data_IF_570075998852
#
_entry.id   IF_570075998852
#
_cell.length_a   1.000
_cell.length_b   1.000
_cell.length_c   1.000
_cell.angle_alpha   90.00
_cell.angle_beta   90.00
_cell.angle_gamma   90.00
#
_symmetry.space_group_name_H-M   'P 1'
#
loop_
_entity.id
_entity.type
_entity.pdbx_description
1 polymer ?
#
# COMPACT_ATOMS: atom_id res chain seq x y z
N UNK A 1 43.24 -4.13 12.23
CA UNK A 1 42.23 -4.43 12.87
C UNK A 1 41.12 -4.50 12.49
N UNK A 2 40.70 -5.92 12.33
CA UNK A 2 39.00 -6.29 11.37
C UNK A 2 37.95 -6.74 12.23
N UNK A 3 36.76 -5.86 11.64
CA UNK A 3 35.90 -6.13 12.26
C UNK A 3 34.85 -6.54 10.70
N UNK A 4 33.34 -6.96 11.22
CA UNK A 4 32.38 -7.33 10.04
C UNK A 4 30.92 -7.06 10.99
N UNK A 5 30.40 -7.04 10.57
CA UNK A 5 28.71 -7.01 10.53
C UNK A 5 27.80 -6.06 11.36
N UNK A 6 26.54 -5.96 11.57
CA UNK A 6 25.68 -4.53 11.14
C UNK A 6 24.99 -3.88 12.01
N UNK A 7 23.46 -3.49 11.94
CA UNK A 7 23.07 -2.03 12.08
C UNK A 7 23.27 -0.81 12.52
N UNK A 8 22.45 0.00 11.81
CA UNK A 8 22.53 1.31 12.10
C UNK A 8 23.19 1.95 13.30
N UNK A 9 23.02 0.84 14.28
CA UNK A 9 23.77 2.02 15.78
C UNK A 9 25.06 1.96 16.59
N UNK A 10 25.33 0.89 15.90
CA UNK A 10 27.22 0.48 16.24
C UNK A 10 28.24 1.63 15.38
N UNK A 11 27.48 2.23 14.71
CA UNK A 11 29.02 2.90 13.91
C UNK A 11 28.85 4.20 14.84
N UNK A 12 28.29 4.77 15.83
CA UNK A 12 28.74 5.75 16.61
C UNK A 12 29.35 5.39 17.84
N UNK A 13 29.45 4.06 18.47
CA UNK A 13 30.33 3.92 19.46
C UNK A 13 31.45 3.40 18.96
N UNK A 14 32.25 2.82 17.79
CA UNK A 14 33.36 2.47 17.30
C UNK A 14 34.42 3.87 16.56
N UNK A 15 33.65 4.79 16.79
CA UNK A 15 34.71 5.80 16.47
C UNK A 15 34.35 6.96 17.88
N UNK A 16 33.47 6.65 18.57
CA UNK A 16 33.39 7.41 20.11
C UNK A 16 35.12 7.55 21.01
N UNK A 17 35.51 6.20 20.81
CA UNK A 17 37.11 6.41 21.25
C UNK A 17 38.34 7.59 20.74
N UNK A 18 38.30 7.78 19.63
CA UNK A 18 38.80 8.07 18.92
C UNK A 18 38.33 10.27 18.13
N UNK A 19 37.41 10.18 18.47
CA UNK A 19 37.12 11.67 18.26
C UNK A 19 37.37 11.75 19.74
N UNK A 20 37.71 12.05 20.50
CA UNK A 20 37.88 12.27 21.48
C UNK A 20 39.26 12.40 21.78
N UNK A 21 40.33 12.03 20.81
CA UNK A 21 40.93 12.12 20.72
C UNK A 21 42.01 12.37 19.57
N UNK A 22 41.68 13.80 18.64
CA UNK A 22 42.06 14.24 17.67
C UNK A 22 43.45 15.43 18.16
N UNK A 23 44.43 14.16 18.75
CA UNK A 23 46.01 15.10 19.01
C UNK A 23 46.64 14.55 17.87
N UNK A 24 47.03 15.00 16.35
CA UNK A 24 47.94 14.64 15.18
C UNK A 24 47.92 13.20 14.51
N UNK A 25 46.59 12.59 14.48
CA UNK A 25 46.82 11.49 14.22
C UNK A 25 45.50 11.24 12.46
N UNK A 26 45.84 10.30 12.02
CA UNK A 26 45.32 9.92 10.53
C UNK A 26 44.87 8.77 10.24
N UNK A 27 43.54 9.09 10.17
CA UNK A 27 42.93 7.25 9.84
C UNK A 27 42.35 7.41 8.46
N UNK A 28 42.39 5.98 7.88
CA UNK A 28 41.82 5.73 6.50
C UNK A 28 40.69 4.17 7.01
N UNK A 29 39.35 4.66 6.62
CA UNK A 29 38.27 3.66 6.78
C UNK A 29 38.24 3.21 5.46
N UNK A 30 37.87 1.72 5.30
CA UNK A 30 37.95 1.27 4.13
C UNK A 30 36.07 0.88 4.29
N UNK A 31 35.42 1.12 3.22
CA UNK A 31 33.80 0.54 3.33
C UNK A 31 33.61 -0.37 2.21
N UNK A 32 33.02 -1.58 3.01
CA UNK A 32 32.61 -2.90 2.85
C UNK A 32 31.08 -2.91 1.83
N UNK A 33 30.44 -1.96 1.28
CA UNK A 33 29.37 -2.24 0.79
C UNK A 33 29.14 -0.41 0.18
N UNK A 34 28.56 -0.56 -1.24
CA UNK A 34 28.17 0.66 -1.81
C UNK A 34 27.14 1.71 -0.89
N UNK A 35 27.58 2.99 -0.39
CA UNK A 35 26.64 4.06 0.06
C UNK A 35 27.09 3.97 1.67
N UNK A 36 27.84 3.30 2.09
CA UNK A 36 28.31 3.32 3.55
C UNK A 36 29.30 4.54 3.99
N UNK A 37 29.71 4.87 2.99
CA UNK A 37 30.36 6.04 3.22
C UNK A 37 29.17 7.48 3.35
N UNK A 38 27.86 6.90 2.74
CA UNK A 38 27.13 8.28 2.91
C UNK A 38 26.69 8.48 4.43
N UNK A 39 26.27 6.90 4.79
CA UNK A 39 25.45 6.48 6.20
C UNK A 39 26.68 7.33 7.03
N UNK A 40 27.80 6.94 6.64
CA UNK A 40 28.93 7.53 7.77
C UNK A 40 28.48 8.90 7.75
N UNK A 41 29.05 9.87 6.80
CA UNK A 41 29.23 11.38 6.80
C UNK A 41 27.72 11.97 7.54
N UNK A 42 26.47 11.09 7.42
CA UNK A 42 25.40 11.47 8.07
C UNK A 42 25.33 11.29 9.19
N UNK A 43 26.09 10.16 9.87
CA UNK A 43 26.05 9.88 11.27
C UNK A 43 27.14 11.08 11.45
N UNK A 44 27.84 11.61 11.50
CA UNK A 44 29.18 12.22 11.97
C UNK A 44 28.34 13.57 12.10
N UNK A 45 27.40 14.30 10.37
CA UNK A 45 26.89 15.19 11.47
C UNK A 45 25.52 15.42 11.99
N UNK A 46 25.09 14.57 12.59
CA UNK A 46 23.94 14.53 13.41
C UNK A 46 24.24 13.91 14.71
N UNK A 47 25.98 14.21 15.09
CA UNK A 47 26.59 14.19 16.46
C UNK A 47 26.78 15.06 16.98
N UNK A 48 26.24 15.60 18.38
CA UNK A 48 26.57 16.98 18.61
C UNK A 48 27.85 16.74 20.00
N UNK A 49 29.27 17.21 18.23
CA UNK A 49 30.57 17.74 18.57
C UNK A 49 30.47 18.83 18.20
N UNK A 50 31.42 19.06 19.76
CA UNK A 50 31.75 20.77 19.34
C UNK A 50 33.24 21.21 18.42
N UNK A 51 33.45 20.88 17.88
CA UNK A 51 35.18 20.49 16.92
C UNK A 51 34.91 20.05 15.89
N UNK A 52 33.57 19.61 15.31
CA UNK A 52 33.89 19.16 13.43
C UNK A 52 34.44 20.66 12.51
N UNK A 53 35.15 21.53 13.31
CA UNK A 53 35.69 22.55 11.88
C UNK A 53 37.28 22.05 12.21
N UNK A 54 37.79 20.89 13.32
CA UNK A 54 38.74 20.83 12.54
C UNK A 54 39.13 19.26 12.26
N UNK A 55 38.31 18.88 11.44
CA UNK A 55 38.45 17.52 10.52
C UNK A 55 38.31 17.79 9.08
N UNK A 56 39.50 16.79 8.17
CA UNK A 56 39.10 17.10 7.19
C UNK A 56 38.93 15.72 6.57
N UNK A 57 37.49 15.31 6.05
CA UNK A 57 37.43 14.19 5.00
C UNK A 57 37.32 14.20 3.84
N UNK A 58 37.83 13.35 3.58
CA UNK A 58 38.13 12.79 1.71
C UNK A 58 37.61 11.76 1.76
N UNK A 59 36.48 11.51 0.46
CA UNK A 59 36.14 10.13 -0.04
C UNK A 59 36.80 10.00 -1.03
N UNK A 60 37.55 8.52 -1.33
CA UNK A 60 37.71 8.62 -2.75
C UNK A 60 36.17 7.53 -3.74
N UNK A 61 35.50 7.86 -4.79
CA UNK A 61 34.91 7.57 -5.44
C UNK A 61 35.53 6.20 -6.73
N UNK A 62 34.40 4.54 -6.38
CA UNK A 62 35.18 3.65 -6.74
C UNK A 62 33.88 2.53 -6.23
N UNK A 63 33.94 1.34 -6.49
CA UNK A 63 33.33 0.60 -6.10
C UNK A 63 33.14 -0.02 -4.75
N UNK A 64 34.73 0.48 -4.36
CA UNK A 64 34.96 0.15 -2.41
C UNK A 64 35.13 1.48 -1.84
N UNK A 65 34.40 2.50 -1.71
CA UNK A 65 35.00 3.94 -1.10
C UNK A 65 35.71 3.86 -0.41
N UNK A 66 36.99 4.65 -0.05
CA UNK A 66 37.88 4.97 0.88
C UNK A 66 37.33 5.87 1.52
N UNK A 67 37.32 6.69 3.12
CA UNK A 67 37.07 7.26 3.78
C UNK A 67 38.55 7.63 4.65
N UNK A 68 39.17 8.77 3.92
CA UNK A 68 40.34 9.65 4.90
C UNK A 68 39.75 10.02 5.98
N UNK A 69 40.38 10.64 7.38
CA UNK A 69 40.04 11.66 8.01
C UNK A 69 41.38 12.38 8.27
N UNK A 70 41.64 13.55 8.25
CA UNK A 70 42.84 14.20 8.74
C UNK A 70 42.27 14.62 10.17
N UNK A 71 42.79 14.97 11.18
CA UNK A 71 42.51 16.35 12.53
C UNK A 71 43.75 17.17 12.05
N UNK A 72 43.34 18.18 12.03
CA UNK A 72 43.87 19.41 11.49
C UNK A 72 44.86 20.22 12.83
N UNK A 73 46.12 20.26 13.17
CA UNK A 73 46.44 21.08 14.19
C UNK A 73 46.38 22.51 14.51
N UNK A 74 46.06 23.17 16.37
CA UNK A 74 46.01 23.90 16.16
C UNK A 74 46.91 24.79 16.05
N UNK A 75 47.08 25.41 14.75
CA UNK A 75 48.03 26.40 14.56
C UNK A 75 48.10 27.35 13.42
N UNK A 76 48.07 26.11 12.28
CA UNK A 76 48.61 26.16 11.01
C UNK A 76 47.22 26.74 10.41
N UNK A 77 47.46 28.40 10.24
CA UNK A 77 46.82 29.23 9.67
C UNK A 77 47.30 29.12 7.72
N UNK A 78 46.73 27.79 7.30
CA UNK A 78 46.95 27.96 5.44
C UNK A 78 45.95 28.37 5.25
N UNK A 79 45.44 30.08 5.04
CA UNK A 79 44.85 30.49 3.97
C UNK A 79 44.38 29.68 2.68
N UNK A 80 43.55 29.05 3.14
CA UNK A 80 42.87 28.02 1.92
C UNK A 80 41.73 29.33 1.40
N UNK A 81 41.74 29.95 -0.11
CA UNK A 81 41.13 30.40 -0.49
C UNK A 81 39.80 30.56 -0.56
N UNK A 82 39.40 30.52 -0.19
CA UNK A 82 37.57 30.58 0.34
C UNK A 82 36.96 30.39 -1.02
N UNK A 83 36.93 29.55 -1.64
CA UNK A 83 35.88 29.68 -2.79
C UNK A 83 34.87 29.71 -2.43
N UNK A 84 34.47 31.26 -2.72
CA UNK A 84 32.82 31.66 -1.89
C UNK A 84 31.96 30.44 -2.30
N UNK A 85 31.60 30.14 -0.66
CA UNK A 85 30.22 29.54 -0.58
C UNK A 85 29.24 29.19 -1.63
N UNK A 86 28.93 29.99 -2.42
CA UNK A 86 28.10 31.14 -3.70
C UNK A 86 28.81 29.84 -4.62
N UNK A 87 30.18 29.36 -5.48
CA UNK A 87 30.61 28.55 -6.04
C UNK A 87 30.02 27.25 -5.93
N UNK A 88 30.00 26.42 -4.48
CA UNK A 88 29.21 25.60 -3.95
C UNK A 88 28.33 25.43 -4.05
N UNK A 89 27.27 26.37 -3.50
CA UNK A 89 26.20 26.19 -3.84
C UNK A 89 25.69 26.21 -5.13
N UNK A 90 26.16 27.06 -6.33
CA UNK A 90 26.06 27.25 -7.57
C UNK A 90 26.25 25.43 -8.43
N UNK A 91 27.58 24.83 -7.90
CA UNK A 91 27.96 24.25 -8.44
C UNK A 91 26.74 22.22 -7.45
N UNK A 92 26.47 22.45 -7.03
CA UNK A 92 25.43 21.55 -6.51
C UNK A 92 24.30 21.97 -6.57
N UNK A 93 23.35 23.11 -6.77
CA UNK A 93 22.14 23.66 -7.73
C UNK A 93 22.64 22.91 -9.26
N UNK A 94 23.64 23.26 -10.03
CA UNK A 94 23.80 22.73 -11.24
C UNK A 94 23.94 21.10 -10.82
N UNK A 95 24.55 20.13 -10.55
CA UNK A 95 24.42 19.14 -10.05
C UNK A 95 22.97 18.59 -9.49
N UNK A 96 22.33 19.14 -9.04
CA UNK A 96 20.94 18.89 -8.99
C UNK A 96 19.71 19.34 -9.82
N UNK A 97 19.88 20.27 -10.83
CA UNK A 97 19.48 20.68 -12.21
C UNK A 97 19.86 19.57 -13.19
N UNK A 98 20.56 18.76 -13.45
CA UNK A 98 20.84 17.28 -14.16
C UNK A 98 20.67 16.55 -14.12
N UNK A 99 19.75 16.28 -13.40
CA UNK A 99 18.82 14.85 -12.87
C UNK A 99 17.87 15.18 -13.67
N UNK A 100 17.55 14.83 -15.15
CA UNK A 100 16.56 14.92 -15.86
C UNK A 100 16.36 13.09 -16.40
N UNK A 101 15.72 12.91 -15.42
CA UNK A 101 15.18 11.29 -15.41
C UNK A 101 14.25 11.33 -15.65
N UNK A 102 13.98 11.24 -16.79
CA UNK A 102 12.78 10.97 -17.73
C UNK A 102 12.74 10.20 -18.96
N UNK A 103 13.53 8.94 -19.19
CA UNK A 103 13.30 8.08 -19.76
C UNK A 103 12.49 7.38 -18.98
N UNK A 104 11.30 7.21 -19.59
CA UNK A 104 9.66 6.30 -19.00
C UNK A 104 10.49 4.34 -18.90
N UNK A 105 10.81 4.05 -18.09
CA UNK A 105 11.26 3.12 -17.82
C UNK A 105 10.02 2.17 -18.74
N UNK A 106 10.17 0.97 -19.52
CA UNK A 106 8.87 0.48 -20.26
C UNK A 106 8.20 -0.37 -19.23
N UNK A 107 7.54 -0.25 -18.44
CA UNK A 107 7.05 -1.38 -17.25
C UNK A 107 6.84 -2.44 -18.21
N UNK A 108 6.32 -2.53 -18.54
CA UNK A 108 5.26 -3.77 -19.76
C UNK A 108 6.82 -4.81 -20.10
N UNK A 109 6.47 -5.75 -20.42
CA UNK A 109 7.18 -6.91 -21.30
C UNK A 109 7.79 -5.79 -22.49
N UNK A 110 8.97 -6.02 -23.38
CA UNK A 110 9.29 -5.73 -24.44
C UNK A 110 8.04 -6.29 -25.74
N UNK A 111 7.43 -5.28 -26.67
CA UNK A 111 6.91 -5.95 -27.30
C UNK A 111 5.53 -6.43 -27.14
N UNK A 112 4.93 -5.54 -26.08
CA UNK A 112 4.14 -6.09 -25.50
C UNK A 112 3.12 -4.87 -24.81
N UNK A 113 1.78 -4.60 -25.43
CA UNK A 113 0.55 -3.26 -24.60
C UNK A 113 0.84 -2.80 -23.29
N UNK A 114 1.49 -1.84 -22.85
CA UNK A 114 1.87 -1.22 -21.77
C UNK A 114 0.57 -0.44 -20.83
N UNK A 115 -0.49 0.33 -21.84
CA UNK A 115 -1.17 0.85 -21.21
C UNK A 115 -2.61 0.59 -21.61
N UNK A 116 -4.10 0.80 -21.25
CA UNK A 116 -5.32 0.20 -21.57
C UNK A 116 -6.03 1.27 -20.83
N UNK A 117 -6.38 2.43 -21.58
CA UNK A 117 -6.87 3.93 -21.43
C UNK A 117 -5.91 4.48 -20.26
N UNK A 118 -6.32 4.88 -18.83
CA UNK A 118 -5.50 5.59 -18.16
C UNK A 118 -4.78 4.14 -17.26
N UNK A 119 -5.03 2.81 -17.38
CA UNK A 119 -3.93 2.25 -16.36
C UNK A 119 -2.84 1.87 -17.16
N UNK A 120 -1.60 1.98 -16.60
CA UNK A 120 0.03 1.24 -17.16
C UNK A 120 -0.51 -0.31 -16.33
N UNK A 121 0.22 -1.60 -17.44
CA UNK A 121 0.07 -2.55 -17.21
C UNK A 121 1.81 -2.87 -17.19
N UNK A 122 2.09 -3.23 -15.66
CA UNK A 122 3.35 -3.18 -15.34
C UNK A 122 3.86 -5.07 -15.53
N UNK A 123 5.07 -5.16 -16.22
CA UNK A 123 5.26 -7.10 -15.80
C UNK A 123 5.29 -7.34 -14.41
N UNK A 124 4.75 -8.04 -13.40
CA UNK A 124 4.67 -9.26 -14.59
C UNK A 124 2.96 -9.59 -15.41
N UNK A 125 2.26 -8.49 -15.02
CA UNK A 125 0.89 -8.50 -15.92
C UNK A 125 0.72 -8.08 -17.50
N UNK A 126 0.15 -8.60 -18.01
CA UNK A 126 0.51 -8.56 -19.72
C UNK A 126 -1.31 -8.65 -20.26
N UNK A 127 -1.58 -8.14 -21.70
CA UNK A 127 -2.37 -8.20 -22.07
C UNK A 127 -2.16 -9.25 -23.45
N UNK A 128 -2.73 -10.52 -23.35
CA UNK A 128 -2.29 -11.34 -24.72
C UNK A 128 -1.26 -12.30 -24.85
N UNK A 129 -1.25 -13.46 -25.08
CA UNK A 129 -0.50 -14.27 -24.75
C UNK A 129 1.39 -14.04 -25.36
N UNK A 130 2.00 -14.62 -24.28
CA UNK A 130 3.04 -14.20 -23.80
C UNK A 130 4.04 -12.82 -23.24
N UNK A 131 2.64 -12.05 -23.01
CA UNK A 131 2.85 -10.63 -22.17
C UNK A 131 3.10 -10.72 -20.79
N UNK A 132 2.48 -12.12 -20.21
CA UNK A 132 2.70 -11.97 -18.84
C UNK A 132 2.84 -13.51 -18.79
N UNK A 133 3.40 -13.15 -17.27
CA UNK A 133 4.23 -14.17 -16.26
C UNK A 133 3.94 -15.50 -16.26
N UNK A 134 2.60 -15.49 -16.03
CA UNK A 134 1.83 -16.56 -15.54
C UNK A 134 0.23 -16.46 -15.79
N UNK A 135 -0.33 -17.73 -15.83
CA UNK A 135 -1.93 -17.69 -15.43
C UNK A 135 -2.13 -16.84 -14.39
N UNK A 136 -3.24 -15.97 -14.38
CA UNK A 136 -3.57 -14.84 -13.15
C UNK A 136 -2.85 -13.85 -13.52
N UNK A 137 -1.58 -13.02 -14.38
CA UNK A 137 -1.52 -11.79 -14.19
C UNK A 137 -2.13 -11.46 -15.49
N UNK A 138 -2.16 -12.73 -16.79
CA UNK A 138 -3.03 -12.04 -17.72
C UNK A 138 -4.48 -11.13 -17.14
N UNK A 139 -4.69 -9.86 -18.45
CA UNK A 139 -5.51 -8.34 -17.88
C UNK A 139 -5.95 -8.65 -19.65
N UNK A 140 -7.44 -8.55 -19.61
CA UNK A 140 -8.27 -7.75 -20.68
C UNK A 140 -8.66 -6.31 -20.89
N UNK A 141 -8.66 -5.96 -21.80
CA UNK A 141 -8.55 -4.64 -22.19
C UNK A 141 -10.04 -4.32 -22.90
N UNK A 142 -10.96 -3.69 -22.00
CA UNK A 142 -12.01 -3.43 -23.12
C UNK A 142 -12.83 -2.43 -22.47
N UNK A 143 -13.31 -1.78 -23.54
CA UNK A 143 -13.66 -0.08 -23.42
C UNK A 143 -12.84 0.71 -22.57
N UNK A 144 -11.19 1.00 -22.65
CA UNK A 144 -10.16 1.22 -21.81
C UNK A 144 -10.52 1.00 -20.59
N UNK A 145 -11.23 -0.02 -20.14
CA UNK A 145 -11.32 -0.30 -18.32
C UNK A 145 -10.21 -1.81 -18.96
N UNK A 146 -8.88 -2.09 -17.83
CA UNK A 146 -8.83 -3.57 -17.70
C UNK A 146 -9.50 -4.54 -16.43
N UNK A 147 -9.62 -5.41 -17.26
CA UNK A 147 -9.64 -6.69 -15.97
C UNK A 147 -9.58 -7.69 -16.04
N UNK A 148 -8.82 -8.53 -14.60
CA UNK A 148 -8.71 -9.72 -14.43
C UNK A 148 -9.30 -10.79 -15.59
N UNK A 149 -8.58 -11.47 -16.32
CA UNK A 149 -8.91 -12.57 -16.95
C UNK A 149 -9.17 -13.38 -16.45
N UNK A 150 -10.44 -14.18 -17.43
CA UNK A 150 -10.71 -15.04 -16.60
C UNK A 150 -11.17 -15.03 -14.93
N UNK A 151 -11.57 -14.36 -14.30
CA UNK A 151 -12.14 -13.97 -13.38
C UNK A 151 -13.99 -14.30 -13.49
N UNK A 152 -14.49 -15.27 -12.78
CA UNK A 152 -15.62 -15.13 -12.64
C UNK A 152 -16.82 -14.40 -12.33
N UNK A 153 -15.64 -12.85 -12.49
CA UNK A 153 -16.93 -11.51 -11.84
C UNK A 153 -15.87 -10.50 -12.38
N UNK A 154 -15.58 -10.57 -13.65
CA UNK A 154 -15.23 -9.43 -14.67
C UNK A 154 -14.31 -8.19 -13.95
N UNK A 155 -13.78 -8.66 -12.77
CA UNK A 155 -12.94 -7.67 -12.00
C UNK A 155 -12.04 -6.80 -12.46
N UNK A 156 -12.69 -5.48 -12.36
CA UNK A 156 -12.04 -4.35 -13.06
C UNK A 156 -10.82 -4.11 -12.49
N UNK A 157 -9.75 -3.22 -12.09
CA UNK A 157 -8.39 -3.49 -11.99
C UNK A 157 -8.34 -1.69 -11.88
N UNK A 158 -8.09 -1.19 -11.03
CA UNK A 158 -8.24 0.10 -10.84
C UNK A 158 -6.40 0.78 -10.45
N UNK A 159 -5.85 -0.16 -9.87
CA UNK A 159 -4.49 0.17 -10.05
C UNK A 159 -3.76 -1.01 -10.18
N UNK A 160 -2.65 -1.03 -10.46
CA UNK A 160 -1.20 -2.01 -9.75
C UNK A 160 -0.34 -1.09 -9.46
N UNK A 161 0.42 -1.68 -8.28
CA UNK A 161 1.19 -1.16 -7.34
C UNK A 161 1.93 -2.09 -6.87
N UNK A 162 2.86 -2.41 -7.71
CA UNK A 162 4.34 -3.54 -7.85
C UNK A 162 5.10 -2.95 -6.12
N UNK A 163 5.97 -2.07 -6.21
CA UNK A 163 6.24 -1.17 -4.54
C UNK A 163 5.50 -1.83 -3.67
N UNK A 164 4.58 -1.73 -3.59
CA UNK A 164 3.03 -2.16 -3.05
C UNK A 164 3.16 -3.66 -2.58
N UNK A 165 3.42 -4.39 -4.02
CA UNK A 165 2.81 -6.04 -3.92
C UNK A 165 1.27 -6.18 -4.06
N UNK A 166 0.38 -5.01 -4.64
CA UNK A 166 -0.96 -4.96 -4.75
C UNK A 166 -1.39 -4.48 -5.96
N UNK A 167 -2.71 -5.25 -6.15
CA UNK A 167 -3.71 -5.38 -6.92
C UNK A 167 -5.24 -4.69 -6.87
N UNK A 168 -5.79 -3.21 -6.59
CA UNK A 168 -6.93 -2.76 -6.14
C UNK A 168 -7.59 -3.27 -7.38
N UNK A 169 -8.47 -3.79 -6.78
CA UNK A 169 -9.81 -4.30 -7.66
C UNK A 169 -10.95 -4.08 -7.73
N UNK A 170 -12.48 -3.58 -8.46
CA UNK A 170 -13.86 -4.06 -8.30
C UNK A 170 -14.12 -5.46 -7.39
N UNK A 171 -15.16 -5.56 -6.83
CA UNK A 171 -16.02 -6.71 -6.78
C UNK A 171 -17.47 -6.20 -6.67
N UNK A 172 -18.40 -7.62 -6.57
CA UNK A 172 -19.51 -7.03 -6.38
C UNK A 172 -19.95 -7.48 -5.07
N UNK A 173 -21.51 -6.53 -4.95
CA UNK A 173 -22.18 -6.41 -3.57
C UNK A 173 -23.26 -7.30 -4.02
N UNK A 174 -23.28 -8.11 -2.44
CA UNK A 174 -24.47 -8.98 -2.39
C UNK A 174 -25.77 -8.44 -1.69
N UNK A 175 -26.76 -8.65 -2.42
CA UNK A 175 -27.76 -8.32 -1.89
C UNK A 175 -29.01 -9.24 -1.63
N UNK A 176 -29.79 -8.76 -0.54
CA UNK A 176 -30.90 -9.81 0.14
C UNK A 176 -31.95 -8.61 0.23
N UNK A 177 -32.88 -8.50 -0.62
CA UNK A 177 -33.95 -7.51 -0.89
C UNK A 177 -35.68 -8.04 -0.25
N UNK A 178 -36.10 -7.44 0.75
CA UNK A 178 -37.48 -8.50 0.98
C UNK A 178 -38.99 -7.52 0.21
N UNK A 179 -39.72 -7.76 -0.91
CA UNK A 179 -40.80 -6.99 -1.36
C UNK A 179 -42.21 -7.50 -0.64
N UNK A 180 -43.12 -6.69 -0.95
CA UNK A 180 -44.29 -7.22 -0.42
C UNK A 180 -45.10 -8.21 -1.46
N UNK A 181 -44.61 -8.22 -2.49
CA UNK A 181 -45.49 -9.62 -3.87
C UNK A 181 -44.09 -10.97 -3.92
N UNK A 182 -44.08 -11.26 -2.68
CA UNK A 182 -43.04 -12.48 -2.70
C UNK A 182 -41.95 -12.48 -3.73
N UNK A 183 -41.36 -11.66 -4.07
CA UNK A 183 -40.04 -11.49 -5.27
C UNK A 183 -38.71 -11.19 -4.14
N UNK A 184 -38.18 -12.03 -3.01
CA UNK A 184 -37.42 -12.07 -2.22
C UNK A 184 -36.61 -12.33 -2.81
N UNK A 185 -35.28 -11.73 -2.85
CA UNK A 185 -33.97 -12.37 -3.67
C UNK A 185 -32.90 -12.86 -2.60
N UNK A 186 -32.50 -13.44 -2.57
CA UNK A 186 -31.18 -14.15 -1.87
C UNK A 186 -29.75 -13.80 -2.68
N UNK A 187 -28.96 -12.49 -2.67
CA UNK A 187 -28.00 -12.58 -3.26
C UNK A 187 -27.09 -12.93 -2.62
N UNK A 188 -26.22 -14.06 -3.23
CA UNK A 188 -24.81 -14.30 -2.85
C UNK A 188 -24.00 -13.56 -3.90
N UNK A 189 -22.47 -13.04 -3.65
CA UNK A 189 -21.15 -12.65 -4.41
C UNK A 189 -20.29 -14.38 -3.81
N UNK A 190 -19.84 -14.74 -5.32
CA UNK A 190 -18.49 -15.66 -4.79
C UNK A 190 -17.27 -14.63 -5.67
N UNK A 191 -16.04 -14.65 -5.26
CA UNK A 191 -15.34 -13.76 -6.05
C UNK A 191 -13.39 -14.91 -5.88
N UNK A 192 -13.42 -14.93 -6.73
CA UNK A 192 -12.00 -15.85 -6.80
C UNK A 192 -10.69 -15.09 -7.16
N UNK A 193 -9.61 -15.37 -6.60
CA UNK A 193 -8.28 -14.75 -6.69
C UNK A 193 -7.54 -15.30 -7.44
N UNK A 194 -6.73 -15.00 -8.42
CA UNK A 194 -5.79 -15.75 -8.86
C UNK A 194 -4.97 -16.68 -7.80
N UNK A 195 -3.94 -17.31 -8.12
CA UNK A 195 -3.40 -17.95 -6.96
C UNK A 195 -2.25 -17.68 -6.06
N UNK A 196 -1.90 -16.55 -7.07
CA UNK A 196 -0.54 -15.69 -6.39
C UNK A 196 -1.02 -14.66 -5.27
N UNK A 197 -2.53 -14.33 -5.93
CA UNK A 197 -3.06 -12.89 -4.64
C UNK A 197 -3.90 -13.39 -3.87
N UNK A 198 -3.70 -12.99 -2.63
CA UNK A 198 -4.60 -12.72 -1.40
C UNK A 198 -5.45 -11.49 -0.95
N UNK A 199 -6.63 -11.82 -0.71
CA UNK A 199 -7.36 -10.58 -0.44
C UNK A 199 -6.64 -9.75 1.32
N UNK A 200 -6.51 -9.17 1.08
CA UNK A 200 -5.29 -8.03 1.85
C UNK A 200 -6.67 -7.33 3.36
N UNK A 201 -6.18 -8.21 4.11
CA UNK A 201 -6.78 -8.14 5.49
C UNK A 201 -6.50 -6.84 5.97
N UNK A 202 -5.59 -6.14 6.42
CA UNK A 202 -5.24 -4.49 6.45
C UNK A 202 -6.02 -3.62 5.77
N UNK A 203 -6.06 -3.57 4.59
CA UNK A 203 -6.69 -2.86 3.42
C UNK A 203 -8.66 -3.14 3.59
N UNK A 204 -8.45 -4.16 3.99
CA UNK A 204 -10.17 -4.68 3.41
C UNK A 204 -11.00 -5.18 4.95
N UNK A 205 -12.00 -4.79 5.10
CA UNK A 205 -12.92 -5.13 5.76
C UNK A 205 -14.36 -6.01 4.94
N UNK A 206 -15.09 -6.72 5.62
CA UNK A 206 -16.25 -7.16 5.73
C UNK A 206 -16.94 -5.98 6.07
N UNK A 207 -17.98 -5.57 4.99
CA UNK A 207 -19.29 -4.29 5.33
C UNK A 207 -20.14 -5.27 5.16
N UNK A 208 -21.52 -4.98 6.07
CA UNK A 208 -23.32 -5.38 6.05
C UNK A 208 -23.92 -3.97 5.97
N UNK A 209 -24.56 -3.50 4.96
CA UNK A 209 -25.60 -2.36 5.03
C UNK A 209 -27.46 -3.10 5.59
N UNK A 210 -27.79 -2.54 6.29
CA UNK A 210 -29.47 -3.03 6.59
C UNK A 210 -29.63 -3.62 8.13
N UNK A 211 -30.95 -3.23 8.58
CA UNK A 211 -31.51 -3.97 9.49
C UNK A 211 -31.42 -5.17 10.33
N UNK A 212 -31.59 -5.35 10.86
CA UNK A 212 -31.92 -7.41 11.26
C UNK A 212 -31.07 -7.96 9.76
N UNK A 213 -29.65 -7.58 9.88
CA UNK A 213 -29.07 -8.36 8.56
C UNK A 213 -27.78 -8.42 9.48
N UNK A 214 -27.26 -10.57 8.80
CA UNK A 214 -26.43 -11.24 9.64
C UNK A 214 -26.01 -11.60 7.95
N UNK A 215 -24.52 -10.87 7.52
CA UNK A 215 -23.93 -11.30 6.29
C UNK A 215 -22.52 -11.85 7.05
N UNK A 216 -22.59 -13.08 6.33
CA UNK A 216 -21.48 -13.87 6.21
C UNK A 216 -20.32 -13.98 5.17
N UNK A 217 -19.27 -13.71 5.59
CA UNK A 217 -17.50 -13.84 4.27
C UNK A 217 -17.11 -15.38 4.61
N UNK A 218 -17.39 -16.56 3.69
CA UNK A 218 -16.96 -17.75 3.89
C UNK A 218 -15.59 -17.51 3.17
N UNK A 219 -14.29 -18.48 2.91
CA UNK A 219 -13.56 -18.47 2.35
C UNK A 219 -12.95 -19.62 2.75
N UNK A 220 -11.59 -19.95 1.74
CA UNK A 220 -10.86 -20.72 2.18
C UNK A 220 -9.20 -20.24 2.70
N UNK A 221 -8.58 -20.99 3.12
CA UNK A 221 -7.20 -20.35 3.68
C UNK A 221 -6.21 -21.95 4.21
N UNK A 222 -6.25 -22.90 3.32
CA UNK A 222 -6.24 -24.16 3.81
C UNK A 222 -6.96 -24.73 4.64
N UNK A 223 -8.51 -23.92 5.85
CA UNK A 223 -9.30 -24.02 6.40
C UNK A 223 -10.39 -23.86 6.03
N UNK A 224 -11.09 -24.02 6.49
CA UNK A 224 -13.32 -23.14 6.00
C UNK A 224 -12.75 -22.54 7.13
N UNK A 225 -12.91 -21.15 6.64
CA UNK A 225 -12.87 -19.83 7.78
C UNK A 225 -13.83 -19.10 7.15
N UNK A 226 -14.46 -17.92 8.33
CA UNK A 226 -15.31 -17.13 7.67
C UNK A 226 -15.28 -16.09 9.01
N UNK A 227 -16.02 -14.80 8.56
CA UNK A 227 -16.41 -13.83 9.40
C UNK A 227 -17.53 -13.48 9.30
N UNK A 228 -18.11 -12.85 10.18
CA UNK A 228 -19.86 -12.64 10.01
C UNK A 228 -19.95 -11.57 10.82
N UNK A 229 -20.77 -10.19 9.96
CA UNK A 229 -21.05 -9.02 10.03
C UNK A 229 -22.57 -8.50 10.41
N UNK A 230 -22.83 -8.29 11.64
CA UNK A 230 -24.37 -8.14 12.31
C UNK A 230 -24.37 -6.77 12.48
N UNK A 231 -25.43 -6.24 11.59
CA UNK A 231 -26.42 -4.98 12.15
C UNK A 231 -27.75 -4.79 12.57
N UNK A 232 -28.19 -4.40 13.36
CA UNK A 232 -29.77 -4.50 14.04
C UNK A 232 -29.98 -2.85 14.24
N UNK A 233 -31.38 -2.27 14.28
CA UNK A 233 -31.95 -1.64 14.05
C UNK A 233 -33.54 -1.95 14.79
N UNK A 234 -34.08 -1.27 15.73
CA UNK A 234 -35.68 -1.66 15.64
C UNK A 234 -36.53 -0.79 14.95
N UNK A 235 -36.54 0.33 14.38
CA UNK A 235 -37.21 1.33 13.65
C UNK A 235 -35.92 2.17 13.18
N UNK A 236 -36.31 3.00 12.11
CA UNK A 236 -35.96 4.29 11.71
C UNK A 236 -34.79 5.37 12.68
N UNK A 237 -35.15 5.33 13.31
CA UNK A 237 -34.87 6.38 14.59
C UNK A 237 -34.04 5.92 15.04
N UNK A 238 -33.34 4.86 15.31
CA UNK A 238 -32.09 4.17 16.21
C UNK A 238 -31.13 3.72 14.74
N UNK A 239 -31.41 3.63 13.81
CA UNK A 239 -30.11 3.89 12.49
C UNK A 239 -29.07 5.21 13.50
N UNK A 240 -27.56 4.19 12.98
CA UNK A 240 -26.82 5.22 13.08
C UNK A 240 -27.28 6.60 12.29
N UNK A 241 -26.75 8.09 12.49
CA UNK A 241 -26.76 9.13 11.31
C UNK A 241 -24.89 9.77 11.49
N UNK A 242 -24.41 9.12 12.38
CA UNK A 242 -23.04 9.66 12.44
C UNK A 242 -21.85 9.38 11.69
N UNK A 243 -22.63 8.17 10.38
CA UNK A 243 -21.86 7.56 9.24
C UNK A 243 -20.83 6.95 10.05
N UNK A 244 -20.60 6.26 11.09
CA UNK A 244 -19.74 5.14 11.61
C UNK A 244 -20.90 3.56 11.42
N UNK A 245 -19.91 2.80 11.56
CA UNK A 245 -20.85 1.46 11.44
C UNK A 245 -20.21 0.79 12.81
N UNK A 246 -21.39 1.27 13.61
CA UNK A 246 -21.73 1.07 14.67
C UNK A 246 -22.71 -0.46 14.57
N UNK A 247 -23.19 -0.71 14.22
CA UNK A 247 -23.99 -2.06 14.33
C UNK A 247 -25.50 -1.88 14.63
N UNK A 248 -25.85 0.14 14.16
CA UNK A 248 -27.06 0.09 14.24
C UNK A 248 -27.37 0.92 12.30
N UNK A 249 -27.91 -0.47 11.87
CA UNK A 249 -27.97 -0.30 10.08
C UNK A 249 -26.44 -0.04 9.38
N UNK A 250 -25.36 -0.24 10.17
CA UNK A 250 -24.32 -0.96 9.38
C UNK A 250 -23.34 -1.57 10.13
N UNK A 251 -22.56 -2.81 9.87
CA UNK A 251 -21.40 -3.62 10.21
C UNK A 251 -20.46 -3.64 10.03
N UNK A 252 -19.46 -3.41 10.18
CA UNK A 252 -17.92 -4.07 9.62
C UNK A 252 -16.69 -4.74 10.37
N UNK A 253 -16.29 -5.49 9.80
CA UNK A 253 -15.35 -6.65 10.76
C UNK A 253 -14.54 -7.33 9.54
N UNK A 254 -13.49 -7.30 10.68
CA UNK A 254 -11.89 -7.98 9.84
C UNK A 254 -12.64 -9.36 9.19
N UNK A 255 -11.39 -9.79 8.16
CA UNK A 255 -11.66 -10.55 7.23
C UNK A 255 -10.60 -11.85 8.13
N UNK A 256 -10.63 -13.01 7.36
CA UNK A 256 -9.63 -14.07 7.81
C UNK A 256 -8.18 -13.81 6.94
N UNK A 257 -6.93 -13.86 7.40
CA UNK A 257 -5.91 -14.14 6.03
C UNK A 257 -5.65 -15.23 4.99
N UNK A 258 -5.41 -14.56 4.19
CA UNK A 258 -4.59 -15.23 3.27
C UNK A 258 -6.11 -15.95 2.57
N UNK A 259 -7.29 -15.48 2.16
CA UNK A 259 -8.16 -16.01 1.33
C UNK A 259 -8.19 -16.04 0.22
N UNK A 260 -7.87 -16.59 -0.98
CA UNK A 260 -7.85 -16.97 -2.10
C UNK A 260 -8.81 -17.17 -2.87
N UNK A 261 -10.18 -17.15 -2.04
CA UNK A 261 -11.48 -17.19 -2.68
C UNK A 261 -12.60 -17.08 -1.15
N UNK A 262 -13.51 -16.40 -1.66
CA UNK A 262 -14.42 -15.77 -0.70
C UNK A 262 -15.69 -15.75 -1.74
N UNK A 263 -16.70 -15.96 -0.50
CA UNK A 263 -17.92 -15.85 -0.95
C UNK A 263 -18.75 -15.24 -0.16
N UNK A 264 -19.59 -14.09 -0.32
CA UNK A 264 -20.83 -13.56 0.74
C UNK A 264 -21.87 -14.08 0.94
N UNK A 265 -22.38 -14.57 1.55
CA UNK A 265 -24.06 -14.80 1.64
C UNK A 265 -24.63 -14.23 3.15
N UNK A 266 -25.54 -14.19 3.06
CA UNK A 266 -26.61 -13.84 4.32
C UNK A 266 -27.36 -15.14 5.07
N UNK A 267 -27.43 -14.94 6.64
CA UNK A 267 -28.21 -16.05 7.25
C UNK A 267 -29.96 -15.51 6.97
N UNK A 268 -30.47 -16.70 7.06
CA UNK A 268 -31.73 -16.62 6.19
C UNK A 268 -32.57 -16.87 7.81
N UNK A 269 -32.08 -16.25 9.24
CA UNK A 269 -32.80 -16.31 10.03
C UNK A 269 -32.68 -14.77 10.57
N UNK A 270 -32.42 -13.88 9.31
CA UNK A 270 -32.68 -12.60 9.88
C UNK A 270 -32.70 -12.26 8.82
N UNK A 271 -33.90 -11.45 8.50
CA UNK A 271 -34.49 -10.57 7.70
C UNK A 271 -35.09 -9.47 8.24
N UNK A 272 -35.67 -8.34 7.23
CA UNK A 272 -35.80 -6.83 7.28
C UNK A 272 -36.97 -7.04 7.36
N UNK A 273 -37.62 -7.74 7.25
CA UNK A 273 -39.56 -7.78 6.96
C UNK A 273 -40.24 -6.85 8.12
N UNK A 274 -40.00 -6.64 9.02
CA UNK A 274 -40.62 -5.87 10.21
C UNK A 274 -40.20 -4.56 10.05
N UNK A 275 -38.50 -3.91 8.95
CA UNK A 275 -38.26 -2.71 9.01
C UNK A 275 -38.53 -2.33 7.61
N UNK A 276 -39.25 -3.30 6.96
CA UNK A 276 -39.08 -3.78 5.35
C UNK A 276 -39.72 -1.90 4.72
N UNK A 277 -40.51 -0.96 5.57
CA UNK A 277 -41.22 0.24 5.07
C UNK A 277 -40.05 1.59 5.06
N UNK A 278 -39.07 0.99 5.24
CA UNK A 278 -37.58 2.17 5.63
C UNK A 278 -36.43 1.62 4.58
N UNK A 279 -36.36 0.09 4.94
CA UNK A 279 -35.50 -1.05 4.64
C UNK A 279 -35.47 -2.02 4.11
N UNK A 280 -35.63 -1.81 2.72
CA UNK A 280 -36.30 -2.74 1.79
C UNK A 280 -35.48 -4.00 1.36
N UNK A 281 -33.95 -3.41 1.56
CA UNK A 281 -32.72 -4.55 1.18
C UNK A 281 -31.52 -4.29 2.47
N UNK A 282 -30.83 -5.08 2.46
CA UNK A 282 -29.68 -5.46 2.79
C UNK A 282 -28.58 -6.06 1.74
N UNK A 283 -27.56 -5.45 1.77
CA UNK A 283 -26.33 -5.35 1.33
C UNK A 283 -25.21 -6.22 2.08
N UNK A 284 -24.16 -6.78 1.52
CA UNK A 284 -23.26 -7.19 2.22
C UNK A 284 -21.83 -7.00 0.79
N UNK A 285 -20.53 -6.81 1.37
CA UNK A 285 -19.14 -6.65 0.22
C UNK A 285 -18.03 -6.46 1.13
N UNK A 286 -17.13 -6.45 0.56
CA UNK A 286 -15.64 -6.81 1.03
C UNK A 286 -14.99 -5.27 0.25
N UNK A 287 -14.84 -4.69 1.01
CA UNK A 287 -14.42 -3.30 0.33
C UNK A 287 -12.84 -2.38 1.19
N UNK A 288 -11.89 -1.77 0.61
CA UNK A 288 -11.42 -0.80 1.73
C UNK A 288 -11.81 -0.43 2.45
N UNK A 289 -11.54 -0.22 3.82
CA UNK A 289 -12.11 0.21 5.03
C UNK A 289 -11.99 2.08 4.69
N UNK A 290 -11.73 2.46 4.31
CA UNK A 290 -11.94 3.79 3.48
C UNK A 290 -12.44 4.50 2.54
N UNK A 291 -13.17 3.30 1.65
CA UNK A 291 -13.66 3.73 0.46
C UNK A 291 -15.57 3.48 0.64
N UNK A 292 -15.94 3.18 1.76
CA UNK A 292 -17.32 2.97 2.56
C UNK A 292 -17.83 4.12 3.81
N UNK A 293 -18.25 4.65 3.61
CA UNK A 293 -18.54 5.33 4.56
C UNK A 293 -20.65 5.54 4.59
N UNK A 294 -21.03 5.16 5.56
CA UNK A 294 -22.59 4.65 6.01
C UNK A 294 -23.14 5.55 5.98
N UNK A 295 -24.47 6.11 5.45
CA UNK A 295 -25.33 7.42 4.98
C UNK A 295 -26.45 6.07 5.54
N UNK A 296 -27.67 6.81 6.61
CA UNK A 296 -28.58 6.62 6.78
C UNK A 296 -29.82 6.62 5.50
N UNK A 297 -29.15 7.02 4.41
CA UNK A 297 -30.41 7.33 3.27
C UNK A 297 -29.73 6.09 2.19
N UNK A 298 -29.15 5.05 2.37
CA UNK A 298 -28.45 3.60 1.97
C UNK A 298 -28.88 2.48 2.27
N UNK A 299 -30.38 2.98 3.36
CA UNK A 299 -31.38 1.79 3.80
C UNK A 299 -32.73 2.13 2.94
N UNK A 300 -33.01 3.64 2.55
CA UNK A 300 -34.21 3.71 1.72
C UNK A 300 -34.06 3.38 0.07
N UNK A 301 -34.93 2.72 -0.04
CA UNK A 301 -35.20 2.52 -1.85
C UNK A 301 -34.09 1.70 -2.49
N UNK A 302 -33.73 2.22 -3.11
CA UNK A 302 -32.46 1.83 -4.31
C UNK A 302 -31.62 2.67 -4.15
N UNK A 303 -31.85 3.78 -2.98
CA UNK A 303 -30.11 4.52 -3.24
C UNK A 303 -28.55 4.30 -3.12
N UNK A 304 -28.51 2.94 -2.46
CA UNK A 304 -27.54 2.46 -2.15
C UNK A 304 -26.67 1.55 -3.81
N UNK A 305 -27.62 1.09 -4.18
CA UNK A 305 -27.54 0.76 -5.99
C UNK A 305 -27.55 1.45 -6.83
N UNK A 306 -28.21 2.38 -6.64
CA UNK A 306 -27.76 4.01 -7.62
C UNK A 306 -26.33 3.95 -7.66
N UNK A 307 -25.87 4.65 -6.21
CA UNK A 307 -24.63 4.74 -6.01
C UNK A 307 -23.12 4.04 -6.23
N UNK A 308 -23.49 2.80 -6.01
CA UNK A 308 -22.59 1.62 -6.04
C UNK A 308 -23.11 0.53 -7.18
N UNK A 309 -23.72 0.84 -8.01
CA UNK A 309 -24.41 0.48 -9.65
C UNK A 309 -23.14 -0.46 -10.12
N UNK A 310 -21.78 0.31 -10.15
CA UNK A 310 -20.44 -0.56 -10.76
C UNK A 310 -19.89 -1.56 -9.87
N UNK A 311 -19.80 -1.37 -8.53
CA UNK A 311 -19.10 -2.17 -7.73
C UNK A 311 -18.16 -1.14 -7.00
#
# INVERSE_FOLDING_TARGET
MVCFFPLKTQVVLALYPFLNRCEGSNFSLRCREPGCALDCLLVLWKTPFNDLTRLQIHVTSGKLPFMHVRCLDPGSTRIFLAQSPWLIFAATLLLLASIKSSTASRMAKPGCQETCGNLTIPYPFGIGQGCFYSEGFDVSCENNRVFMHNSSSQMEIYNISLAGGQTRVSTFIASKCFYSNSNNTDGWVSSNTADFFKISTKANKLTAVGCNTLAFLGGYNEHSVGAGCFSMCADKQSVDHSGQCSGMGCCQTSIAPNLSSSNISFDDRFDNSEVRGFNPCSYAFVAEQDWFRFEASYLEDNKFTEKFNNG
#
